data_IF_721479573229
#
_entry.id   IF_721479573229
#
_cell.length_a   1.000
_cell.length_b   1.000
_cell.length_c   1.000
_cell.angle_alpha   90.00
_cell.angle_beta   90.00
_cell.angle_gamma   90.00
#
_symmetry.space_group_name_H-M   'P 1'
#
loop_
_entity.id
_entity.type
_entity.pdbx_description
1 polymer ?
#
# COMPACT_ATOMS: atom_id res chain seq x y z
N UNK A 1 15.39 -13.05 -3.10
CA UNK A 1 14.71 -12.30 -4.49
C UNK A 1 13.81 -11.05 -3.82
N UNK A 2 15.10 -9.49 -4.72
CA UNK A 2 14.57 -8.30 -4.14
C UNK A 2 13.20 -8.22 -5.22
N UNK A 3 12.37 -7.43 -4.44
CA UNK A 3 11.41 -6.52 -5.19
C UNK A 3 11.68 -5.74 -6.24
N UNK A 4 11.04 -5.53 -7.49
CA UNK A 4 11.87 -4.26 -8.43
C UNK A 4 11.67 -3.22 -8.14
N UNK A 5 10.95 -3.21 -6.78
CA UNK A 5 10.43 -1.35 -6.49
C UNK A 5 10.67 -0.96 -4.98
N UNK A 6 11.40 0.05 -5.29
CA UNK A 6 11.74 0.65 -4.36
C UNK A 6 10.48 1.30 -3.27
N UNK A 7 9.97 0.85 -2.38
CA UNK A 7 9.01 0.68 -1.20
C UNK A 7 9.59 1.84 -0.50
N UNK A 8 8.61 2.96 -0.02
CA UNK A 8 9.33 3.89 0.47
C UNK A 8 8.27 3.39 1.90
N UNK A 9 8.80 3.43 3.38
CA UNK A 9 7.51 3.30 4.42
C UNK A 9 6.93 4.96 4.48
N UNK A 10 5.88 4.94 4.38
CA UNK A 10 4.82 6.07 4.22
C UNK A 10 3.76 6.02 6.11
N UNK A 11 3.70 5.28 6.61
CA UNK A 11 2.86 4.89 7.83
C UNK A 11 2.76 3.70 8.26
N UNK A 12 2.75 3.66 9.66
CA UNK A 12 2.37 2.76 10.91
C UNK A 12 1.32 2.80 11.52
N UNK A 13 0.83 2.18 11.59
CA UNK A 13 -1.14 2.13 11.83
C UNK A 13 -1.29 1.31 12.79
N UNK A 14 -1.74 1.37 14.25
CA UNK A 14 -2.57 0.37 14.94
C UNK A 14 -4.11 0.31 14.72
N UNK A 15 -4.45 -1.22 14.40
CA UNK A 15 -5.96 -1.51 14.10
C UNK A 15 -6.38 -1.00 12.95
N UNK A 16 -7.78 -2.39 12.15
CA UNK A 16 -7.82 -2.18 10.81
C UNK A 16 -8.84 -0.94 10.31
N UNK A 17 -9.44 -0.42 11.79
CA UNK A 17 -10.54 0.23 11.18
C UNK A 17 -9.58 2.02 10.51
N UNK A 18 -8.60 2.19 11.33
CA UNK A 18 -7.56 3.41 10.81
C UNK A 18 -6.58 2.83 9.66
N UNK A 19 -6.44 1.64 9.38
CA UNK A 19 -5.61 1.50 8.22
C UNK A 19 -6.77 1.25 6.98
N UNK A 20 -8.19 1.10 7.07
CA UNK A 20 -9.38 1.28 6.29
C UNK A 20 -9.65 2.46 5.72
N UNK A 21 -9.19 3.38 6.68
CA UNK A 21 -9.46 4.75 6.47
C UNK A 21 -8.59 5.68 6.25
N UNK A 22 -7.16 5.28 6.35
CA UNK A 22 -5.89 5.86 5.69
C UNK A 22 -6.03 5.50 4.28
N UNK A 23 -6.86 3.90 3.46
CA UNK A 23 -6.80 3.61 2.44
C UNK A 23 -8.05 4.14 1.30
N UNK A 24 -8.82 4.62 2.46
CA UNK A 24 -10.37 5.01 1.69
C UNK A 24 -9.91 6.90 1.24
N UNK A 25 -9.06 7.07 1.90
CA UNK A 25 -8.68 8.58 1.94
C UNK A 25 -7.19 8.83 0.37
N UNK A 26 -7.05 7.69 0.12
CA UNK A 26 -6.35 7.13 -1.18
C UNK A 26 -7.24 7.65 -2.66
N UNK A 27 -6.88 7.79 -3.52
CA UNK A 27 -7.55 8.03 -4.88
C UNK A 27 -8.32 6.52 -5.12
N UNK A 28 -9.17 5.99 -5.51
CA UNK A 28 -9.28 4.75 -5.92
C UNK A 28 -8.26 3.36 -6.33
N UNK A 29 -7.99 3.10 -5.18
CA UNK A 29 -7.34 1.87 -5.25
C UNK A 29 -7.96 0.80 -5.43
N UNK A 30 -6.97 -0.31 -5.99
CA UNK A 30 -7.43 -2.17 -6.39
C UNK A 30 -6.24 -3.00 -5.97
N UNK A 31 -6.88 -3.48 -5.45
CA UNK A 31 -6.12 -4.90 -4.78
C UNK A 31 -6.05 -5.97 -5.95
N UNK A 32 -4.44 -6.20 -5.83
CA UNK A 32 -4.04 -6.66 -6.86
C UNK A 32 -3.46 -7.86 -6.41
N UNK A 33 -2.46 -7.75 -4.99
CA UNK A 33 -2.11 -8.91 -4.34
C UNK A 33 -2.68 -9.19 -3.25
N UNK A 34 -2.85 -10.39 -2.60
CA UNK A 34 -3.50 -10.73 -1.19
C UNK A 34 -2.80 -11.48 -0.60
N UNK A 35 -1.65 -11.99 0.04
CA UNK A 35 -1.07 -13.66 0.72
C UNK A 35 -0.48 -13.45 2.07
N UNK A 36 -1.61 -14.31 2.54
CA UNK A 36 -1.02 -14.30 3.81
C UNK A 36 0.39 -15.19 4.44
N UNK A 37 1.05 -14.48 4.76
CA UNK A 37 2.65 -15.39 5.19
C UNK A 37 3.19 -15.20 6.67
N UNK A 38 3.73 -16.35 6.46
CA UNK A 38 4.66 -16.31 8.35
C UNK A 38 5.35 -15.08 8.25
N UNK A 39 5.29 -14.68 9.77
CA UNK A 39 6.17 -13.55 10.17
C UNK A 39 7.62 -14.34 9.87
N UNK A 40 8.65 -13.43 9.21
CA UNK A 40 9.81 -13.65 9.39
C UNK A 40 10.78 -13.43 10.30
N UNK A 41 10.03 -12.44 11.24
CA UNK A 41 10.91 -11.99 12.55
C UNK A 41 10.40 -13.35 13.14
N UNK A 42 9.64 -13.94 13.78
CA UNK A 42 8.69 -15.00 14.63
C UNK A 42 9.57 -16.42 14.11
N UNK A 43 10.97 -16.69 13.77
CA UNK A 43 11.01 -17.94 13.65
C UNK A 43 10.83 -19.64 14.28
N UNK A 44 9.89 -18.88 15.46
CA UNK A 44 10.14 -20.39 16.53
C UNK A 44 8.54 -20.46 16.48
N UNK A 45 7.05 -19.01 16.26
CA UNK A 45 5.72 -19.28 16.45
C UNK A 45 5.40 -19.42 15.18
N UNK A 46 6.08 -19.60 13.47
CA UNK A 46 5.61 -19.75 12.47
C UNK A 46 3.41 -20.01 12.19
N UNK A 47 3.31 -20.54 12.96
CA UNK A 47 1.67 -21.13 12.88
C UNK A 47 0.90 -20.02 13.65
N UNK A 48 1.32 -19.39 14.76
CA UNK A 48 0.48 -18.41 15.23
C UNK A 48 1.10 -17.42 14.97
N UNK A 49 2.32 -16.50 14.28
CA UNK A 49 2.07 -15.19 13.96
C UNK A 49 2.06 -15.02 12.43
N UNK A 50 1.30 -14.37 11.84
CA UNK A 50 0.85 -14.51 10.13
C UNK A 50 0.79 -13.09 10.17
N UNK A 51 1.71 -12.82 8.78
CA UNK A 51 1.67 -11.09 7.93
C UNK A 51 1.20 -11.38 6.78
N UNK A 52 -0.06 -10.45 6.89
CA UNK A 52 -1.45 -10.37 5.74
C UNK A 52 -0.25 -9.08 4.97
N UNK A 53 0.14 -9.56 3.46
CA UNK A 53 0.73 -8.76 2.73
C UNK A 53 -0.32 -8.88 1.61
N UNK A 54 -0.60 -7.04 1.27
CA UNK A 54 -1.25 -6.21 0.13
C UNK A 54 -0.99 -5.37 -0.49
N UNK A 55 -0.42 -6.11 -1.77
CA UNK A 55 -0.22 -4.65 -3.06
C UNK A 55 -1.73 -4.38 -3.35
N UNK A 56 -2.20 -2.76 -3.96
CA UNK A 56 -2.69 -2.01 -3.99
C UNK A 56 -2.24 -1.31 -5.69
N UNK A 57 -2.89 -1.36 -6.48
CA UNK A 57 -2.48 -0.22 -7.41
C UNK A 57 -3.33 1.02 -7.65
N UNK A 58 -3.35 1.83 -8.05
CA UNK A 58 -4.24 3.29 -8.36
C UNK A 58 -5.42 2.56 -9.78
N UNK A 59 -6.49 2.99 -9.75
CA UNK A 59 -7.54 2.53 -10.66
C UNK A 59 -7.98 3.90 -10.85
N UNK A 60 -7.83 4.96 -10.29
CA UNK A 60 -8.27 6.39 -10.35
C UNK A 60 -8.35 6.36 -11.90
N UNK A 61 -9.90 7.21 -12.45
CA UNK A 61 -9.94 7.43 -13.90
C UNK A 61 -9.28 8.18 -14.46
N UNK A 62 -9.05 9.23 -13.91
CA UNK A 62 -7.87 10.27 -14.87
C UNK A 62 -6.41 9.10 -15.03
N UNK A 63 -6.41 8.41 -14.13
CA UNK A 63 -4.72 7.76 -14.60
C UNK A 63 -5.07 6.67 -15.59
N UNK A 64 -5.94 5.90 -15.87
CA UNK A 64 -6.27 5.08 -16.62
C UNK A 64 -6.09 5.26 -17.78
N UNK A 65 -7.23 6.81 -18.05
CA UNK A 65 -7.14 7.78 -19.70
C UNK A 65 -5.77 8.16 -19.74
N UNK A 66 -4.56 8.25 -19.26
CA UNK A 66 -3.85 8.99 -19.20
C UNK A 66 -2.57 8.22 -20.02
N UNK A 67 -2.12 9.31 -20.58
CA UNK A 67 -1.18 8.57 -22.11
C UNK A 67 0.06 7.81 -21.47
N UNK A 68 0.64 8.45 -20.44
CA UNK A 68 1.62 7.53 -19.32
C UNK A 68 0.66 6.35 -18.15
N UNK A 69 0.99 5.43 -18.10
CA UNK A 69 0.36 4.66 -17.06
C UNK A 69 1.02 5.07 -15.52
N UNK A 70 0.05 5.24 -14.55
CA UNK A 70 -0.05 5.30 -13.33
C UNK A 70 0.89 4.31 -12.86
N UNK A 71 2.29 4.47 -11.89
CA UNK A 71 3.16 3.45 -11.56
C UNK A 71 2.68 3.58 -9.96
N UNK A 72 2.38 4.47 -9.36
CA UNK A 72 1.64 4.32 -8.12
C UNK A 72 0.96 3.11 -7.36
N UNK A 73 1.38 2.38 -6.70
CA UNK A 73 1.23 1.36 -5.91
C UNK A 73 1.43 1.44 -4.32
N UNK A 74 0.10 1.09 -3.71
CA UNK A 74 0.53 0.80 -2.20
C UNK A 74 0.65 -0.76 -1.68
N UNK A 75 1.91 -0.74 -0.38
CA UNK A 75 1.81 -2.20 0.23
C UNK A 75 1.42 -2.07 1.30
N UNK A 76 0.47 -2.37 2.09
CA UNK A 76 0.43 -3.02 3.12
C UNK A 76 0.75 -4.10 3.70
N UNK A 77 1.42 -4.01 5.25
CA UNK A 77 2.13 -5.24 6.10
C UNK A 77 0.85 -5.65 6.95
N UNK A 78 0.37 -5.97 7.21
CA UNK A 78 -0.71 -6.38 8.52
C UNK A 78 0.05 -7.20 9.75
N UNK A 79 0.43 -7.31 10.46
CA UNK A 79 0.36 -8.60 11.40
C UNK A 79 -1.27 -8.66 11.89
N UNK A 80 -2.06 -10.26 11.82
CA UNK A 80 -3.01 -10.60 11.69
C UNK A 80 -3.21 -10.45 13.44
N UNK A 81 -2.13 -10.87 14.17
CA UNK A 81 -2.16 -10.86 15.94
C UNK A 81 -2.48 -9.63 16.65
N UNK A 82 -1.73 -8.56 16.28
CA UNK A 82 -1.78 -7.02 16.87
C UNK A 82 -2.30 -6.34 16.28
N UNK A 83 -2.55 -6.52 14.77
CA UNK A 83 -3.26 -6.13 13.87
C UNK A 83 -2.68 -4.10 13.41
N UNK A 84 -1.48 -4.88 13.77
CA UNK A 84 -0.62 -3.20 13.07
C UNK A 84 0.10 -3.60 11.82
N UNK A 85 -0.59 -2.74 11.34
CA UNK A 85 -0.03 -2.24 10.02
C UNK A 85 0.66 -1.00 9.11
N UNK A 86 1.91 -1.62 8.64
CA UNK A 86 2.74 -1.37 7.92
C UNK A 86 2.34 -0.71 6.43
N UNK A 87 2.54 0.51 5.90
CA UNK A 87 2.23 0.88 4.66
C UNK A 87 3.63 1.70 3.93
N UNK A 88 3.30 1.09 2.45
CA UNK A 88 4.64 1.89 2.10
C UNK A 88 3.83 1.93 0.71
N UNK A 89 4.50 3.08 -0.19
CA UNK A 89 4.69 3.42 -1.26
C UNK A 89 5.39 2.96 -2.74
N UNK A 90 5.34 3.23 -3.81
CA UNK A 90 6.43 2.27 -4.37
C UNK A 90 5.95 3.64 -5.42
N UNK A 91 6.67 4.58 -5.83
CA UNK A 91 6.24 5.82 -7.09
C UNK A 91 5.41 6.84 -6.13
N UNK A 92 5.46 7.92 -6.83
CA UNK A 92 4.37 8.81 -5.71
C UNK A 92 3.12 8.46 -7.13
N UNK A 93 2.14 9.31 -6.34
CA UNK A 93 1.01 9.37 -7.41
C UNK A 93 1.04 10.62 -8.42
N UNK A 94 0.85 11.19 -9.61
CA UNK A 94 0.59 12.08 -10.13
C UNK A 94 -0.52 12.30 -9.70
N UNK A 95 -0.85 13.06 -8.47
CA UNK A 95 -1.43 14.33 -8.60
C UNK A 95 -1.02 15.27 -9.55
N UNK A 96 -2.28 15.14 -10.79
CA UNK A 96 -2.39 16.17 -11.55
C UNK A 96 -2.08 17.80 -11.20
N UNK A 97 -0.90 18.10 -11.20
CA UNK A 97 -0.70 19.34 -10.52
C UNK A 97 -1.49 20.40 -10.78
N UNK A 98 -2.35 20.57 -9.36
CA UNK A 98 -3.22 22.02 -9.66
C UNK A 98 -2.57 22.44 -10.40
N UNK A 99 -2.94 23.20 -11.97
CA UNK A 99 -2.24 24.05 -12.62
C UNK A 99 -2.17 25.03 -11.40
N UNK A 100 -0.45 25.58 -11.64
CA UNK A 100 -0.19 26.39 -10.97
C UNK A 100 -0.90 27.61 -11.26
N UNK A 101 -1.39 28.19 -10.11
CA UNK A 101 -1.52 29.35 -9.85
C UNK A 101 -0.91 30.41 -10.21
N UNK A 102 -0.24 31.24 -11.18
CA UNK A 102 0.36 31.64 -11.55
C UNK A 102 0.16 33.23 -12.57
N UNK A 103 0.13 34.69 -12.64
CA UNK A 103 0.59 35.16 -11.53
C UNK A 103 -0.74 35.67 -10.70
#
# INVERSE_FOLDING_TARGET
MSSPYNWRLIDSLSGESRTNRKLDALPPMGLIVSQLKHCTVCRSNLDQHHMRYRIYCCKSEPCLSALVPCKFKLKILTDERTKQSHLYQHDQHFAASAPDQRP
#
